data_IF_054791320845
#
_entry.id   IF_054791320845
#
_cell.length_a   1.000
_cell.length_b   1.000
_cell.length_c   1.000
_cell.angle_alpha   90.00
_cell.angle_beta   90.00
_cell.angle_gamma   90.00
#
_symmetry.space_group_name_H-M   'P 1'
#
loop_
_entity.id
_entity.type
_entity.pdbx_description
1 polymer ?
#
# COMPACT_ATOMS: atom_id res chain seq x y z
N UNK A 1 -53.26 30.92 -33.28
CA UNK A 1 -52.79 29.74 -33.12
C UNK A 1 -51.80 29.34 -34.29
N UNK A 2 -52.13 29.50 -35.87
CA UNK A 2 -51.17 29.20 -36.80
C UNK A 2 -49.89 29.96 -36.85
N UNK A 3 -49.94 31.11 -35.99
CA UNK A 3 -48.22 31.63 -36.49
C UNK A 3 -47.40 31.40 -35.98
N UNK A 4 -47.88 30.78 -34.50
CA UNK A 4 -46.61 30.92 -33.28
C UNK A 4 -45.96 28.90 -33.97
N UNK A 5 -47.05 28.19 -34.38
CA UNK A 5 -46.36 26.95 -35.13
C UNK A 5 -45.58 27.26 -36.44
N UNK A 6 -45.41 28.30 -37.11
CA UNK A 6 -44.48 28.52 -37.93
C UNK A 6 -42.96 28.93 -37.21
N UNK A 7 -43.00 30.11 -36.13
CA UNK A 7 -42.12 30.38 -35.26
C UNK A 7 -41.22 29.31 -34.94
N UNK A 8 -42.15 28.37 -34.05
CA UNK A 8 -41.54 27.36 -33.91
C UNK A 8 -40.94 25.79 -34.45
N UNK A 9 -41.51 25.85 -36.05
CA UNK A 9 -40.58 25.20 -36.45
C UNK A 9 -39.34 25.72 -37.51
N UNK A 10 -39.20 27.20 -37.39
CA UNK A 10 -38.48 27.91 -38.05
C UNK A 10 -36.53 27.86 -36.92
N UNK A 11 -37.34 27.97 -35.92
CA UNK A 11 -36.26 27.93 -34.42
C UNK A 11 -35.96 26.27 -34.40
N UNK A 12 -37.36 24.98 -34.57
CA UNK A 12 -36.59 24.28 -34.18
C UNK A 12 -35.07 23.55 -33.79
N UNK A 13 -34.51 23.85 -34.88
CA UNK A 13 -33.26 23.18 -35.22
C UNK A 13 -32.23 24.09 -34.30
N UNK A 14 -32.28 25.34 -34.26
CA UNK A 14 -31.79 25.95 -33.19
C UNK A 14 -31.90 26.07 -31.90
N UNK A 15 -33.10 25.58 -31.63
CA UNK A 15 -33.78 25.23 -29.99
C UNK A 15 -32.72 23.54 -29.32
N UNK A 16 -33.14 22.84 -30.66
CA UNK A 16 -32.46 22.02 -30.37
C UNK A 16 -31.03 21.63 -30.29
N UNK A 17 -30.36 22.31 -31.01
CA UNK A 17 -28.82 22.41 -30.74
C UNK A 17 -28.78 23.35 -29.58
N UNK A 18 -29.30 24.73 -29.07
CA UNK A 18 -28.92 25.04 -27.69
C UNK A 18 -28.89 24.03 -26.53
N UNK A 19 -30.20 23.69 -26.74
CA UNK A 19 -30.37 22.10 -25.54
C UNK A 19 -29.38 21.13 -25.67
N UNK A 20 -28.39 20.74 -26.91
CA UNK A 20 -27.78 19.81 -26.92
C UNK A 20 -26.39 20.29 -26.21
N UNK A 21 -26.18 21.75 -26.59
CA UNK A 21 -25.19 22.20 -25.69
C UNK A 21 -25.16 22.68 -24.76
N UNK A 22 -26.69 22.45 -23.65
CA UNK A 22 -26.78 23.04 -22.61
C UNK A 22 -26.60 22.07 -21.93
N UNK A 23 -26.84 20.41 -22.48
CA UNK A 23 -27.21 19.31 -21.63
C UNK A 23 -25.40 18.78 -21.93
N UNK A 24 -24.64 19.40 -22.75
CA UNK A 24 -23.05 19.18 -22.82
C UNK A 24 -22.22 19.85 -21.46
N UNK A 25 -22.91 21.15 -21.08
CA UNK A 25 -22.45 21.76 -20.12
C UNK A 25 -22.50 21.30 -18.71
N UNK A 26 -23.96 20.80 -19.02
CA UNK A 26 -24.29 19.45 -17.06
C UNK A 26 -23.75 18.46 -17.49
N UNK A 27 -22.70 18.30 -18.47
CA UNK A 27 -21.54 16.86 -18.25
C UNK A 27 -20.33 17.33 -17.89
N UNK A 28 -20.26 18.94 -17.52
CA UNK A 28 -19.09 18.90 -16.36
C UNK A 28 -19.01 17.99 -15.08
N UNK A 29 -19.09 16.46 -15.57
CA UNK A 29 -18.77 15.82 -14.06
C UNK A 29 -17.90 16.21 -12.94
N UNK A 30 -17.94 16.45 -12.18
CA UNK A 30 -16.98 16.42 -10.75
C UNK A 30 -15.91 15.13 -11.26
N UNK A 31 -14.70 15.71 -11.40
CA UNK A 31 -13.76 14.57 -11.23
C UNK A 31 -14.04 13.99 -9.77
N UNK A 32 -14.24 12.79 -10.11
CA UNK A 32 -14.57 11.61 -8.59
C UNK A 32 -12.65 11.39 -8.74
N UNK A 33 -12.59 11.52 -7.98
CA UNK A 33 -11.30 11.53 -7.37
C UNK A 33 -11.60 9.56 -6.49
N UNK A 34 -10.65 8.37 -6.73
CA UNK A 34 -10.71 7.43 -6.74
C UNK A 34 -9.82 6.95 -5.06
N UNK A 35 -9.44 8.11 -4.87
CA UNK A 35 -9.07 8.16 -2.93
C UNK A 35 -9.73 9.68 -2.62
N UNK A 36 -10.47 9.73 -1.81
CA UNK A 36 -10.63 10.95 -0.81
C UNK A 36 -9.70 11.14 -0.03
N UNK A 37 -8.77 12.38 -0.10
CA UNK A 37 -8.08 12.52 0.79
C UNK A 37 -8.39 13.59 1.40
N UNK A 38 -7.89 13.63 2.96
CA UNK A 38 -7.85 14.44 4.23
C UNK A 38 -6.97 14.62 5.32
N UNK A 39 -6.81 15.83 5.62
CA UNK A 39 -5.88 15.92 7.00
C UNK A 39 -6.79 16.82 7.98
N UNK A 40 -6.02 16.29 9.37
CA UNK A 40 -6.70 16.56 10.60
C UNK A 40 -5.34 17.35 11.35
N UNK A 41 -5.53 18.12 12.19
CA UNK A 41 -4.27 18.53 13.18
C UNK A 41 -4.76 18.19 15.02
N UNK A 42 -4.11 18.20 15.27
CA UNK A 42 -4.35 17.25 16.61
C UNK A 42 -3.23 18.17 17.33
N UNK A 43 -3.20 18.55 18.68
CA UNK A 43 -2.36 19.36 19.76
C UNK A 43 -2.11 18.79 20.89
N UNK A 44 -1.19 17.39 20.36
CA UNK A 44 -1.22 16.27 20.95
C UNK A 44 0.17 15.31 20.42
N UNK A 45 0.91 14.59 21.46
CA UNK A 45 2.09 14.07 21.15
C UNK A 45 1.73 12.32 20.41
N UNK A 46 2.29 11.89 19.28
CA UNK A 46 1.99 10.38 18.72
C UNK A 46 2.40 9.81 19.20
N UNK A 47 3.52 9.93 20.45
CA UNK A 47 4.20 9.04 21.65
C UNK A 47 2.85 8.39 22.65
N UNK A 48 2.18 9.63 22.74
CA UNK A 48 0.82 8.79 23.88
C UNK A 48 0.09 7.85 22.96
N UNK A 49 -0.30 8.36 21.54
CA UNK A 49 -0.85 7.36 21.07
C UNK A 49 -0.30 6.13 20.56
N UNK A 50 0.42 6.01 20.47
CA UNK A 50 1.58 4.67 19.92
C UNK A 50 1.57 4.15 21.82
N UNK A 51 1.79 4.55 22.55
CA UNK A 51 1.61 3.85 24.01
C UNK A 51 0.40 3.27 24.41
N UNK A 52 -0.53 3.58 23.97
CA UNK A 52 -2.23 2.76 23.94
C UNK A 52 -2.68 1.82 22.96
N UNK A 53 -1.52 2.07 21.82
CA UNK A 53 -1.75 0.59 21.14
C UNK A 53 -1.42 -1.02 21.68
N UNK A 54 -2.83 -1.63 22.76
CA UNK A 54 -2.44 -2.97 22.98
C UNK A 54 -2.31 -3.93 21.37
N UNK A 55 -1.72 -4.67 22.43
CA UNK A 55 -1.81 -6.18 21.13
C UNK A 55 -1.01 -5.74 19.82
N UNK A 56 0.22 -5.21 19.88
CA UNK A 56 0.90 -4.99 18.89
C UNK A 56 0.95 -6.45 18.46
N UNK A 57 1.19 -6.89 16.90
CA UNK A 57 1.59 -8.17 16.53
C UNK A 57 3.33 -8.25 17.13
N UNK A 58 3.67 -9.52 17.30
CA UNK A 58 4.89 -9.96 18.14
C UNK A 58 5.89 -9.64 16.46
N UNK A 59 7.04 -9.19 16.91
CA UNK A 59 8.11 -8.78 16.17
C UNK A 59 8.22 -10.05 14.81
N UNK A 60 8.26 -9.67 13.86
CA UNK A 60 8.36 -10.33 12.93
C UNK A 60 7.08 -10.90 11.98
N UNK A 61 5.78 -10.74 12.84
CA UNK A 61 4.44 -10.79 12.22
C UNK A 61 4.05 -10.05 11.07
N UNK A 62 4.26 -9.92 9.88
CA UNK A 62 3.88 -9.49 8.94
C UNK A 62 1.99 -9.11 8.82
N UNK A 63 1.57 -10.66 9.22
CA UNK A 63 0.57 -10.55 8.45
C UNK A 63 -0.46 -11.56 9.18
N UNK A 64 -1.66 -11.94 9.24
CA UNK A 64 -2.30 -13.36 9.59
C UNK A 64 -3.87 -13.36 9.29
N UNK A 65 -3.90 -14.42 8.16
CA UNK A 65 -5.48 -15.02 8.05
C UNK A 65 -5.88 -16.04 8.67
N UNK A 66 -6.97 -16.41 8.10
CA UNK A 66 -7.77 -17.82 8.49
C UNK A 66 -6.93 -18.84 8.19
N UNK A 67 -6.07 -18.88 7.39
CA UNK A 67 -5.28 -20.40 7.43
C UNK A 67 -3.67 -20.09 7.40
N UNK A 68 -3.19 -18.86 7.26
CA UNK A 68 -1.88 -18.70 7.46
C UNK A 68 -1.17 -17.38 8.62
N UNK A 69 0.00 -17.97 9.44
CA UNK A 69 0.74 -16.45 9.98
C UNK A 69 1.67 -16.53 9.25
N UNK A 70 1.82 -15.11 8.78
CA UNK A 70 2.77 -14.55 7.83
C UNK A 70 4.22 -14.02 7.99
N UNK A 71 5.46 -14.50 8.62
CA UNK A 71 6.66 -13.69 9.22
C UNK A 71 7.28 -13.41 8.58
N UNK A 72 8.14 -12.35 8.62
CA UNK A 72 9.57 -11.80 7.62
C UNK A 72 10.36 -11.43 8.56
N UNK A 73 11.87 -12.14 8.15
CA UNK A 73 12.95 -11.37 7.89
C UNK A 73 13.48 -10.24 7.05
N UNK A 74 15.03 -9.35 7.68
CA UNK A 74 15.28 -8.40 6.94
C UNK A 74 16.38 -8.16 7.41
N UNK A 75 17.20 -8.55 6.33
CA UNK A 75 18.71 -8.20 6.88
C UNK A 75 19.33 -6.78 5.82
N UNK A 76 18.37 -6.05 5.48
CA UNK A 76 18.81 -5.15 4.52
C UNK A 76 19.18 -5.22 3.33
N UNK A 77 20.30 -5.22 2.57
CA UNK A 77 21.15 -5.39 1.29
C UNK A 77 21.74 -6.99 1.45
N UNK A 78 21.52 -7.83 2.83
CA UNK A 78 22.15 -9.06 2.74
C UNK A 78 20.66 -9.47 2.14
N UNK A 79 18.65 -9.08 2.24
CA UNK A 79 18.07 -9.71 2.04
C UNK A 79 17.05 -9.66 3.02
N UNK A 80 16.19 -11.13 2.76
CA UNK A 80 15.11 -11.27 3.68
C UNK A 80 14.30 -12.62 3.43
N UNK A 81 13.82 -13.17 4.01
CA UNK A 81 12.54 -14.25 4.06
C UNK A 81 11.12 -13.45 4.93
N UNK A 82 9.96 -14.28 3.40
CA UNK A 82 9.10 -14.67 3.83
C UNK A 82 8.74 -15.80 4.45
N UNK A 83 8.16 -15.80 5.52
CA UNK A 83 7.33 -17.34 5.66
C UNK A 83 5.64 -17.31 6.07
N UNK A 84 5.42 -18.62 5.51
CA UNK A 84 3.99 -18.75 5.49
C UNK A 84 4.01 -19.98 6.61
N UNK A 85 3.60 -19.57 7.58
CA UNK A 85 3.27 -20.99 8.54
C UNK A 85 1.44 -21.22 8.57
N UNK A 86 1.49 -22.38 7.74
CA UNK A 86 0.21 -22.91 8.31
C UNK A 86 -0.62 -23.10 9.56
N UNK A 87 -1.23 -22.40 10.25
CA UNK A 87 -2.09 -22.71 11.32
C UNK A 87 -2.75 -24.04 11.94
N UNK A 88 -3.35 -24.37 10.51
CA UNK A 88 -3.87 -25.98 11.16
C UNK A 88 -2.96 -27.28 11.18
N UNK A 89 -1.73 -27.06 9.84
CA UNK A 89 -0.76 -28.50 10.29
C UNK A 89 0.41 -27.83 10.83
N UNK A 90 0.77 -26.78 11.21
CA UNK A 90 2.12 -25.92 11.79
C UNK A 90 3.23 -25.76 10.52
N UNK A 91 3.23 -26.51 9.16
CA UNK A 91 4.30 -26.72 8.25
C UNK A 91 4.65 -25.53 8.19
N UNK A 92 5.55 -24.28 7.84
CA UNK A 92 6.52 -23.56 7.61
C UNK A 92 6.89 -23.72 6.20
N UNK A 93 6.71 -22.70 5.26
CA UNK A 93 7.24 -22.46 4.00
C UNK A 93 7.42 -21.08 3.74
N UNK A 94 8.58 -21.00 3.21
CA UNK A 94 9.52 -20.02 2.70
C UNK A 94 9.49 -19.36 1.51
N UNK A 95 9.74 -18.28 1.40
CA UNK A 95 10.98 -17.89 0.10
C UNK A 95 11.78 -16.40 0.52
N UNK A 96 12.76 -15.71 -0.83
CA UNK A 96 13.22 -15.19 -0.71
C UNK A 96 12.20 -13.77 -0.87
N UNK A 97 12.65 -13.07 -0.29
CA UNK A 97 11.66 -11.34 0.00
C UNK A 97 12.72 -10.35 0.91
N UNK A 98 13.41 -9.51 -0.13
CA UNK A 98 13.99 -8.33 0.32
C UNK A 98 13.30 -7.42 1.18
N UNK A 99 13.49 -7.48 2.11
CA UNK A 99 12.75 -6.40 3.80
C UNK A 99 11.33 -6.51 2.97
N UNK A 100 10.22 -7.39 3.44
CA UNK A 100 8.58 -7.40 3.76
C UNK A 100 8.14 -6.13 3.83
N UNK A 101 7.36 -5.27 3.65
CA UNK A 101 6.99 -4.31 4.28
C UNK A 101 5.27 -4.36 4.56
N UNK A 102 5.18 -5.00 3.60
CA UNK A 102 3.35 -5.51 3.78
C UNK A 102 2.87 -6.90 3.27
N UNK A 103 1.72 -7.04 3.63
CA UNK A 103 1.40 -8.41 3.03
C UNK A 103 -0.13 -8.09 2.60
N UNK A 104 -0.69 -8.14 1.54
CA UNK A 104 -2.38 -8.25 0.78
C UNK A 104 -2.76 -9.17 0.40
N UNK A 105 -3.96 -9.86 0.11
CA UNK A 105 -4.74 -11.04 0.02
C UNK A 105 -5.68 -10.33 -1.03
N UNK A 106 -5.43 -11.04 -2.40
CA UNK A 106 -6.38 -10.40 -3.25
C UNK A 106 -6.81 -12.00 -4.12
N UNK A 107 -8.10 -11.70 -3.84
CA UNK A 107 -8.38 -13.48 -5.18
C UNK A 107 -7.55 -14.31 -4.64
N UNK A 108 -7.69 -14.74 -3.32
CA UNK A 108 -6.77 -15.86 -2.81
C UNK A 108 -5.19 -16.19 -2.96
N UNK A 109 -5.01 -15.00 -3.37
CA UNK A 109 -3.40 -14.82 -3.53
C UNK A 109 -2.67 -14.16 -2.76
N UNK A 110 -1.56 -13.91 -2.17
CA UNK A 110 -0.77 -13.10 -1.54
C UNK A 110 0.16 -12.29 -2.45
N UNK A 111 0.32 -10.78 -1.86
CA UNK A 111 1.19 -10.10 -2.94
C UNK A 111 1.69 -9.11 -1.49
N UNK A 112 3.32 -9.57 -1.34
CA UNK A 112 4.29 -9.02 -0.56
C UNK A 112 4.86 -8.22 -1.05
N UNK A 113 4.68 -6.63 -0.67
CA UNK A 113 5.67 -5.49 -0.99
C UNK A 113 7.07 -5.72 -0.37
N UNK A 114 8.12 -5.69 -0.69
CA UNK A 114 9.42 -5.94 -0.76
C UNK A 114 10.16 -4.20 -0.81
N UNK A 115 11.04 -3.87 0.13
CA UNK A 115 11.25 -2.35 0.34
C UNK A 115 12.73 -2.57 0.77
N UNK A 116 13.76 -1.48 0.18
CA UNK A 116 15.31 -1.58 0.62
C UNK A 116 15.60 -0.05 0.71
N UNK A 117 15.30 1.04 1.75
CA UNK A 117 15.52 2.21 1.19
C UNK A 117 17.30 2.26 2.06
N UNK A 118 18.28 1.69 0.57
CA UNK A 118 19.66 1.95 1.06
C UNK A 118 19.96 2.71 -0.85
N UNK A 119 21.16 3.17 -0.52
CA UNK A 119 21.40 3.75 -2.06
C UNK A 119 20.19 4.71 -2.49
N UNK A 120 20.16 4.41 -3.57
CA UNK A 120 18.89 5.04 -4.59
C UNK A 120 17.38 4.11 -3.86
N UNK A 121 17.23 3.21 -3.51
CA UNK A 121 16.37 2.39 -2.56
C UNK A 121 15.77 1.67 -4.14
N UNK A 122 14.98 0.35 -3.40
CA UNK A 122 14.67 -0.70 -4.60
C UNK A 122 14.01 -0.99 -3.57
N UNK A 123 12.30 -1.64 -4.83
CA UNK A 123 11.27 -2.48 -4.12
C UNK A 123 11.13 -3.36 -5.46
N UNK A 124 10.49 -4.55 -4.96
CA UNK A 124 9.86 -5.37 -5.49
C UNK A 124 8.36 -6.18 -5.14
N UNK A 125 7.33 -6.53 -6.05
CA UNK A 125 6.52 -7.40 -5.72
C UNK A 125 6.48 -8.40 -6.01
N UNK A 126 6.36 -9.14 -5.21
CA UNK A 126 6.35 -10.94 -5.45
C UNK A 126 5.10 -11.89 -4.96
N UNK A 127 4.30 -12.31 -5.94
CA UNK A 127 2.55 -12.90 -6.10
C UNK A 127 2.98 -14.33 -5.52
N UNK A 128 2.59 -14.50 -4.28
CA UNK A 128 2.59 -16.49 -4.04
C UNK A 128 1.09 -16.75 -4.49
N UNK A 129 0.76 -17.50 -5.33
CA UNK A 129 -0.37 -18.39 -5.17
C UNK A 129 -0.75 -19.26 -4.52
N UNK A 130 0.35 -20.47 -4.05
CA UNK A 130 -0.10 -21.45 -3.07
C UNK A 130 1.55 -21.33 -2.30
N UNK A 131 1.34 -20.99 -1.17
CA UNK A 131 2.20 -21.17 0.21
C UNK A 131 2.87 -22.53 -0.08
N UNK A 132 2.23 -23.50 -0.07
CA UNK A 132 2.58 -24.89 -0.11
C UNK A 132 3.14 -25.64 -0.76
N UNK A 133 3.50 -24.76 -2.58
CA UNK A 133 4.40 -25.09 -3.34
C UNK A 133 5.61 -24.51 -3.30
N UNK A 134 6.28 -23.46 -2.50
CA UNK A 134 7.61 -23.09 -1.78
C UNK A 134 8.59 -23.95 -1.46
N UNK A 135 9.21 -23.47 -0.71
CA UNK A 135 10.33 -24.30 -0.18
C UNK A 135 9.47 -24.82 1.70
N UNK A 136 9.51 -25.62 2.50
CA UNK A 136 9.67 -25.84 3.45
C UNK A 136 10.69 -25.95 4.69
N UNK A 137 10.38 -25.40 5.35
CA UNK A 137 11.56 -25.11 6.40
C UNK A 137 10.41 -25.95 7.92
N UNK A 138 11.30 -25.99 8.88
CA UNK A 138 10.77 -26.46 10.41
C UNK A 138 10.84 -24.94 11.59
N UNK A 139 11.63 -24.49 11.26
CA UNK A 139 11.83 -23.26 11.86
C UNK A 139 11.67 -21.73 11.29
N UNK A 140 11.29 -20.64 11.88
CA UNK A 140 11.18 -19.16 11.21
C UNK A 140 12.87 -18.81 11.98
N UNK A 141 13.57 -18.62 10.77
CA UNK A 141 14.61 -17.77 11.87
C UNK A 141 14.70 -16.49 12.30
N UNK A 142 14.92 -16.39 13.31
CA UNK A 142 14.56 -14.96 14.30
C UNK A 142 15.67 -14.25 13.96
N UNK A 143 16.13 -12.77 13.99
CA UNK A 143 17.12 -12.29 13.72
C UNK A 143 18.05 -12.19 15.19
N UNK A 144 19.44 -12.36 14.73
CA UNK A 144 20.21 -13.21 15.78
C UNK A 144 21.72 -12.03 15.42
N UNK A 145 21.96 -10.52 16.60
CA UNK A 145 23.39 -10.13 16.21
C UNK A 145 24.16 -10.92 16.14
N UNK A 146 24.29 -11.67 16.10
CA UNK A 146 26.27 -12.51 16.39
C UNK A 146 25.99 -13.35 15.31
N UNK A 147 24.79 -13.75 13.88
CA UNK A 147 24.89 -14.10 13.16
C UNK A 147 25.24 -13.45 11.51
N UNK A 148 26.07 -13.82 11.00
CA UNK A 148 26.77 -13.36 9.43
C UNK A 148 24.90 -13.07 8.53
N UNK A 149 24.37 -11.65 8.37
CA UNK A 149 23.34 -11.88 8.21
C UNK A 149 22.67 -12.56 6.65
N UNK A 150 23.84 -12.68 6.06
CA UNK A 150 23.15 -13.67 4.65
C UNK A 150 23.54 -15.02 4.68
N UNK A 151 23.65 -15.33 5.88
CA UNK A 151 23.75 -17.09 6.05
C UNK A 151 22.47 -17.42 6.18
N UNK A 152 21.71 -17.04 7.06
CA UNK A 152 19.75 -17.29 7.32
C UNK A 152 18.79 -16.78 6.75
N UNK A 153 19.00 -15.74 5.48
CA UNK A 153 18.11 -15.46 4.86
C UNK A 153 18.19 -16.43 2.90
N UNK A 154 16.96 -16.62 3.04
CA UNK A 154 16.84 -17.32 1.86
C UNK A 154 17.20 -16.80 0.45
N UNK A 155 17.55 -18.27 -0.28
CA UNK A 155 17.78 -17.22 -1.50
C UNK A 155 16.71 -18.04 -2.98
N UNK A 156 15.88 -19.17 -1.95
CA UNK A 156 14.30 -19.22 -2.77
C UNK A 156 13.46 -19.13 -2.96
N UNK A 157 13.47 -18.79 -4.75
CA UNK A 157 12.18 -18.05 -5.57
C UNK A 157 11.28 -19.02 -5.44
N UNK A 158 11.48 -20.34 -5.02
CA UNK A 158 10.07 -21.17 -5.58
C UNK A 158 9.24 -21.18 -5.07
N UNK A 159 8.14 -21.34 -5.91
CA UNK A 159 6.31 -21.15 -5.94
C UNK A 159 5.85 -19.10 -6.00
N UNK A 160 7.19 -18.52 -6.29
CA UNK A 160 6.34 -16.93 -6.16
C UNK A 160 7.02 -16.97 -7.60
N UNK A 161 6.07 -15.58 -8.26
CA UNK A 161 6.08 -15.00 -9.05
C UNK A 161 6.76 -13.28 -9.31
N UNK A 162 8.04 -12.97 -9.56
CA UNK A 162 7.63 -11.34 -9.48
C UNK A 162 6.92 -10.73 -10.60
N UNK A 163 6.26 -9.75 -10.22
CA UNK A 163 5.40 -9.10 -10.81
C UNK A 163 6.13 -7.43 -11.26
N UNK A 164 6.96 -7.17 -10.39
CA UNK A 164 7.67 -5.92 -10.65
C UNK A 164 9.18 -5.94 -9.52
N UNK A 165 9.60 -5.30 -10.62
CA UNK A 165 11.09 -5.39 -9.79
C UNK A 165 11.74 -3.38 -10.35
N UNK A 166 12.32 -2.51 -9.31
CA UNK A 166 12.00 -1.46 -9.27
C UNK A 166 13.69 -0.97 -8.64
N UNK A 167 14.63 -0.28 -9.50
CA UNK A 167 15.29 0.70 -9.10
C UNK A 167 15.13 1.99 -8.65
N UNK A 168 15.50 3.05 -7.42
CA UNK A 168 15.01 4.59 -7.78
C UNK A 168 13.48 4.67 -6.86
N UNK A 169 13.01 3.12 -6.55
CA UNK A 169 11.29 3.42 -6.04
C UNK A 169 11.48 2.98 -5.01
N UNK A 170 11.40 3.48 -3.70
CA UNK A 170 10.51 2.37 -2.32
C UNK A 170 9.42 2.89 -1.62
N UNK A 171 8.80 1.45 -1.18
CA UNK A 171 7.10 1.46 -1.09
C UNK A 171 7.47 1.37 0.55
N UNK A 172 6.32 2.19 1.37
CA UNK A 172 6.09 2.37 2.34
C UNK A 172 5.08 1.31 2.68
N UNK A 173 4.41 1.25 1.97
CA UNK A 173 3.36 0.05 2.32
C UNK A 173 2.22 0.20 1.16
N UNK A 174 1.47 -1.19 1.03
CA UNK A 174 0.67 -1.49 -0.07
C UNK A 174 -0.33 -2.14 0.69
N UNK A 175 -1.74 -1.38 -0.10
CA UNK A 175 -3.11 -1.74 0.46
C UNK A 175 -3.68 -2.42 -0.60
N UNK A 176 -5.26 -2.58 -0.18
CA UNK A 176 -6.19 -3.24 -1.15
C UNK A 176 -7.16 -2.61 -1.12
N UNK A 177 -8.01 -2.10 -2.40
CA UNK A 177 -9.33 -1.54 -2.73
C UNK A 177 -9.35 -2.43 -3.74
N UNK A 178 -11.09 -2.26 -3.88
CA UNK A 178 -11.70 -3.18 -5.20
C UNK A 178 -10.84 -4.23 -5.60
N UNK A 179 -10.30 -4.88 -4.90
CA UNK A 179 -9.07 -6.20 -5.26
C UNK A 179 -8.33 -5.28 -6.44
N UNK A 180 -8.02 -4.39 -6.63
CA UNK A 180 -6.61 -3.57 -7.05
C UNK A 180 -5.69 -3.85 -6.02
N UNK A 181 -4.04 -3.67 -6.11
CA UNK A 181 -2.85 -3.76 -5.10
C UNK A 181 -2.55 -1.89 -5.72
N UNK A 182 -2.55 -0.97 -4.32
CA UNK A 182 -1.99 0.22 -4.17
C UNK A 182 -0.50 0.22 -3.36
N UNK A 183 0.22 0.76 -3.69
CA UNK A 183 1.20 1.42 -3.07
C UNK A 183 1.73 2.28 -3.03
N UNK A 184 1.74 3.11 -1.61
CA UNK A 184 2.41 4.61 -1.44
C UNK A 184 4.05 4.01 -1.75
N UNK A 185 4.35 5.05 -2.55
CA UNK A 185 5.93 5.05 -3.32
C UNK A 185 6.33 6.13 -2.89
N UNK A 186 7.73 6.42 -2.62
CA UNK A 186 8.69 7.58 -2.54
C UNK A 186 9.83 7.14 -4.41
N UNK A 187 9.73 7.72 -5.34
CA UNK A 187 10.78 7.77 -6.38
C UNK A 187 11.73 8.83 -5.94
N UNK A 188 12.88 7.80 -6.24
CA UNK A 188 14.14 8.65 -5.47
C UNK A 188 14.63 10.44 -6.23
N UNK A 189 13.94 10.19 -7.49
CA UNK A 189 14.21 11.50 -8.23
C UNK A 189 12.66 12.55 -7.78
N UNK A 190 11.78 12.21 -7.30
CA UNK A 190 10.41 12.95 -6.96
C UNK A 190 10.97 13.92 -5.62
N UNK A 191 10.03 15.27 -5.96
CA UNK A 191 9.72 15.72 -4.66
C UNK A 191 8.10 15.26 -3.96
N UNK A 192 7.52 14.81 -4.30
CA UNK A 192 6.54 13.61 -4.19
C UNK A 192 6.45 12.21 -3.61
N UNK A 193 6.01 11.99 -2.62
CA UNK A 193 5.22 10.50 -2.73
C UNK A 193 4.43 10.45 -3.88
N UNK A 194 3.64 8.93 -4.02
CA UNK A 194 2.64 9.14 -4.49
C UNK A 194 1.32 7.61 -4.14
N UNK A 195 0.43 7.32 -4.39
CA UNK A 195 -0.37 6.50 -4.44
C UNK A 195 -0.70 5.72 -5.49
N UNK A 196 -0.09 4.99 -5.90
CA UNK A 196 0.38 4.14 -7.29
C UNK A 196 -0.59 2.87 -7.43
N UNK A 197 -1.26 2.40 -8.31
CA UNK A 197 -1.88 0.75 -8.73
C UNK A 197 -0.74 0.30 -9.04
N UNK A 198 -0.53 -1.03 -8.94
CA UNK A 198 0.11 -2.35 -8.96
C UNK A 198 -1.34 -2.40 -10.73
N UNK A 199 -1.01 -2.54 -12.03
CA UNK A 199 -1.64 -3.17 -12.91
C UNK A 199 -0.36 -3.02 -13.88
N UNK A 200 -0.50 -3.97 -14.93
CA UNK A 200 0.16 -5.06 -16.12
C UNK A 200 2.02 -4.81 -15.76
N UNK A 201 2.25 -5.34 -14.27
CA UNK A 201 3.51 -5.06 -13.48
C UNK A 201 4.17 -3.91 -13.88
N UNK A 202 3.66 -3.17 -13.63
CA UNK A 202 3.91 -1.26 -13.70
C UNK A 202 3.03 -0.43 -12.30
N UNK A 203 3.49 0.51 -11.99
CA UNK A 203 2.95 0.94 -11.21
C UNK A 203 2.46 2.29 -11.88
N UNK A 204 1.73 2.66 -11.56
CA UNK A 204 0.55 3.61 -12.16
C UNK A 204 -0.07 5.05 -10.99
N UNK A 205 0.50 5.67 -11.68
CA UNK A 205 0.32 6.96 -10.13
C UNK A 205 -1.12 6.93 -10.29
N UNK A 206 -1.54 7.36 -9.32
CA UNK A 206 -3.45 7.73 -9.29
C UNK A 206 -3.11 8.64 -8.64
N UNK A 207 -2.81 9.39 -7.48
CA UNK A 207 -2.33 10.47 -6.67
C UNK A 207 -1.15 10.96 -6.34
N UNK A 208 -0.42 11.46 -6.49
CA UNK A 208 0.67 12.61 -5.55
C UNK A 208 0.07 13.19 -4.16
N UNK A 209 1.26 13.23 -3.13
CA UNK A 209 1.02 13.34 -2.03
C UNK A 209 2.29 13.97 -1.53
N UNK A 210 2.35 14.50 -0.56
CA UNK A 210 3.39 15.54 0.14
C UNK A 210 4.41 14.34 0.47
N UNK A 211 5.40 14.61 0.34
CA UNK A 211 6.80 13.63 0.51
C UNK A 211 7.12 13.54 1.91
N UNK A 212 6.75 14.42 2.79
CA UNK A 212 6.78 14.82 4.25
C UNK A 212 5.85 13.36 5.45
N UNK A 213 4.90 12.89 4.12
CA UNK A 213 4.11 11.89 4.29
C UNK A 213 3.96 10.29 4.15
N UNK A 214 5.56 10.35 3.98
CA UNK A 214 6.83 9.45 3.74
C UNK A 214 7.62 9.07 4.60
N UNK A 215 7.86 7.75 4.88
CA UNK A 215 8.61 7.39 6.06
C UNK A 215 9.51 6.13 5.38
N UNK A 216 10.28 5.91 5.70
CA UNK A 216 10.91 4.44 5.19
C UNK A 216 10.99 3.51 7.00
N UNK A 217 10.55 3.92 7.78
CA UNK A 217 10.22 2.96 8.78
C UNK A 217 9.42 3.02 9.76
N UNK A 218 8.37 2.94 8.85
CA UNK A 218 6.68 3.60 9.76
C UNK A 218 6.65 2.50 10.61
N UNK A 219 5.11 2.46 11.67
CA UNK A 219 4.65 1.41 12.55
C UNK A 219 3.62 1.33 11.40
N UNK A 220 3.28 -0.36 11.34
CA UNK A 220 2.05 -0.45 10.12
C UNK A 220 1.45 -1.73 10.92
N UNK A 221 0.22 -1.15 10.96
CA UNK A 221 -1.04 -1.48 11.87
C UNK A 221 -1.70 -2.02 10.87
N UNK A 222 -1.97 -3.36 9.86
CA UNK A 222 -3.51 -3.95 9.42
C UNK A 222 -4.32 -3.86 10.42
N UNK A 223 -5.44 -3.37 10.21
CA UNK A 223 -6.84 -4.02 10.99
C UNK A 223 -7.98 -4.77 10.22
N UNK A 224 -7.46 -4.41 9.13
CA UNK A 224 -8.21 -5.69 8.21
C UNK A 224 -7.55 -5.80 6.80
N UNK A 225 -7.75 -5.75 5.31
CA UNK A 225 -7.72 -6.11 3.86
C UNK A 225 -7.92 -5.13 3.71
N UNK A 226 -8.97 -4.08 3.79
CA UNK A 226 -9.25 -2.72 3.50
C UNK A 226 -9.28 -1.30 4.61
N UNK A 227 -8.28 -2.06 5.66
CA UNK A 227 -8.11 -0.81 7.30
C UNK A 227 -7.11 -0.81 7.59
N UNK A 228 -6.00 0.09 7.33
CA UNK A 228 -4.54 -0.03 7.97
C UNK A 228 -4.71 1.13 8.29
N UNK A 229 -3.49 1.30 9.56
CA UNK A 229 -3.01 2.86 9.96
C UNK A 229 -1.49 2.75 10.18
N UNK A 230 -0.46 4.05 9.52
CA UNK A 230 0.69 3.65 8.87
C UNK A 230 1.05 4.69 9.65
N UNK A 231 1.68 4.63 11.43
CA UNK A 231 2.71 5.73 12.43
C UNK A 231 3.53 6.15 11.93
N UNK A 232 3.95 7.15 11.36
CA UNK A 232 4.79 7.84 11.43
C UNK A 232 5.31 8.92 12.11
N UNK A 233 6.50 8.56 13.04
CA UNK A 233 7.61 9.25 13.64
C UNK A 233 8.07 10.73 13.33
N UNK A 234 8.97 10.25 12.08
CA UNK A 234 9.47 11.23 10.86
C UNK A 234 9.16 11.15 9.18
N UNK A 235 9.23 12.22 8.79
CA UNK A 235 9.84 13.37 9.34
C UNK A 235 8.57 13.96 9.77
N UNK A 236 7.69 14.24 9.75
CA UNK A 236 6.29 14.56 9.95
C UNK A 236 5.93 13.23 10.83
N UNK A 237 5.28 13.62 12.49
CA UNK A 237 4.70 13.04 13.40
C UNK A 237 3.58 13.07 12.97
N UNK A 238 2.60 11.63 12.58
CA UNK A 238 1.28 11.34 11.75
C UNK A 238 1.16 10.25 11.92
N UNK A 239 -0.68 10.31 11.85
CA UNK A 239 -0.73 8.89 11.74
C UNK A 239 -1.87 8.97 9.99
N UNK A 240 -1.34 7.98 9.12
CA UNK A 240 -1.97 8.47 7.85
C UNK A 240 -3.01 6.67 7.66
N UNK A 241 -4.24 6.87 8.17
CA UNK A 241 -5.25 6.27 8.26
C UNK A 241 -5.66 5.83 6.74
N UNK A 242 -5.79 4.66 6.41
CA UNK A 242 -6.35 4.28 4.95
C UNK A 242 -7.67 3.32 5.24
N UNK A 243 -8.65 3.56 5.45
CA UNK A 243 -9.97 2.72 5.02
C UNK A 243 -10.97 2.78 3.42
N UNK A 244 -10.97 1.73 3.11
CA UNK A 244 -11.52 1.48 2.01
C UNK A 244 -11.12 2.76 0.85
N UNK A 245 -11.71 3.90 0.15
CA UNK A 245 -11.17 4.72 -0.39
C UNK A 245 -10.95 5.76 0.21
N UNK A 246 -11.04 5.91 1.76
CA UNK A 246 -10.50 7.23 2.39
C UNK A 246 -9.66 7.21 2.73
N UNK A 247 -8.31 8.20 2.59
CA UNK A 247 -7.02 8.71 3.16
C UNK A 247 -6.95 9.74 4.11
N UNK A 248 -6.88 9.55 5.17
CA UNK A 248 -6.53 10.63 6.35
C UNK A 248 -5.21 10.43 7.05
N UNK A 249 -4.68 11.87 6.87
CA UNK A 249 -3.80 12.20 7.21
C UNK A 249 -4.19 13.06 8.68
N UNK A 250 -3.80 12.36 9.99
CA UNK A 250 -3.91 12.89 11.47
C UNK A 250 -2.24 13.60 11.80
N UNK A 251 -1.74 14.94 11.85
CA UNK A 251 -1.03 15.18 12.19
C UNK A 251 -0.78 15.91 13.87
N UNK A 252 0.44 15.60 14.48
CA UNK A 252 0.28 15.71 15.70
C UNK A 252 1.33 17.06 15.62
N UNK A 253 1.36 17.65 16.62
CA UNK A 253 1.95 19.03 16.33
C UNK A 253 2.91 19.32 17.54
N UNK A 254 2.91 18.15 18.61
CA UNK A 254 3.70 18.09 20.11
C UNK A 254 4.77 16.95 19.67
N UNK A 255 5.68 17.40 19.90
CA UNK A 255 6.82 16.58 20.42
C UNK A 255 7.40 16.28 21.69
N UNK A 256 7.15 15.72 22.69
CA UNK A 256 7.96 15.40 23.43
C UNK A 256 9.61 15.71 23.15
N UNK A 257 10.33 16.92 23.71
CA UNK A 257 11.62 17.12 23.81
C UNK A 257 12.74 16.09 24.48
#
# INVERSE_FOLDING_TARGET
MKFQKKILKKYKARILFVLLFLLLIISCGKQTFLFEFSTEKVDRDIVDEIKKLKGLPPPGLLYSDTKYEVWKTCSGEWGGTIYFKNKKSGKIYYAEATCPVSVNKINNKYYISNSLSHLLGSSDIIEITDPEKMEQTTRISLYHPDIITREYESHSSKGTKKLIDTVGAVIMSSFVYKQNLYSILLNHSSTKATISELRDNKFHTIKEIDKDLFSEHPLIIKESETHQKIYLQRPKAGILEIKENKIKFISYTKSKK
#
